data_IF_840675429240
#
_entry.id   IF_840675429240
#
_cell.length_a   1.000
_cell.length_b   1.000
_cell.length_c   1.000
_cell.angle_alpha   90.00
_cell.angle_beta   90.00
_cell.angle_gamma   90.00
#
_symmetry.space_group_name_H-M   'P 1'
#
loop_
_entity.id
_entity.type
_entity.pdbx_description
1 polymer ?
#
# COMPACT_ATOMS: atom_id res chain seq x y z
N UNK A 1 10.91 -1.09 -8.46
CA UNK A 1 13.07 -1.30 -8.66
C UNK A 1 13.12 -2.14 -8.10
N UNK A 2 14.67 -3.07 -8.91
CA UNK A 2 15.43 -3.81 -8.17
C UNK A 2 16.72 -3.41 -7.72
N UNK A 3 16.52 -2.70 -5.96
CA UNK A 3 17.63 -2.35 -5.42
C UNK A 3 18.39 -3.74 -4.97
N UNK A 4 20.14 -3.45 -5.04
CA UNK A 4 21.05 -4.65 -4.42
C UNK A 4 21.15 -3.84 -2.35
N UNK A 5 20.87 -3.29 -2.32
CA UNK A 5 20.79 -2.54 -0.97
C UNK A 5 19.59 -3.03 0.17
N UNK A 6 19.73 -3.40 1.32
CA UNK A 6 18.54 -4.09 1.79
C UNK A 6 17.54 -3.22 2.08
N UNK A 7 15.92 -3.13 2.47
CA UNK A 7 15.30 -2.48 2.81
C UNK A 7 15.39 -1.78 3.69
N UNK A 8 15.73 -0.55 3.78
CA UNK A 8 16.32 0.35 4.79
C UNK A 8 14.81 0.58 5.02
N UNK A 9 15.10 0.43 6.81
CA UNK A 9 13.88 0.97 8.16
C UNK A 9 14.00 2.66 7.90
N UNK A 10 13.00 3.59 6.97
CA UNK A 10 13.25 4.97 7.14
C UNK A 10 12.53 4.78 8.82
N UNK A 11 13.50 6.23 9.33
CA UNK A 11 12.70 6.55 10.60
C UNK A 11 11.35 6.59 10.20
N UNK A 12 10.56 5.88 10.52
CA UNK A 12 9.28 6.29 10.82
C UNK A 12 8.65 7.40 11.62
N UNK A 13 8.75 8.66 11.02
CA UNK A 13 8.09 10.02 11.59
C UNK A 13 6.83 9.23 12.58
N UNK A 14 6.36 9.50 13.95
CA UNK A 14 5.48 9.05 14.66
C UNK A 14 4.19 9.61 13.83
N UNK A 15 3.22 8.67 13.15
CA UNK A 15 2.79 8.93 12.45
C UNK A 15 1.28 7.31 12.60
N UNK A 16 0.50 7.76 13.37
CA UNK A 16 -0.97 7.28 13.11
C UNK A 16 -1.33 6.78 12.08
N UNK A 17 -2.14 6.32 11.37
CA UNK A 17 -2.85 5.96 10.25
C UNK A 17 -4.32 5.98 10.96
N UNK A 18 -4.93 7.30 10.96
CA UNK A 18 -5.98 7.67 11.53
C UNK A 18 -7.18 7.48 10.52
N UNK A 19 -8.07 7.92 10.71
CA UNK A 19 -9.33 8.00 10.35
C UNK A 19 -9.17 9.13 8.95
N UNK A 20 -8.60 9.54 8.95
CA UNK A 20 -8.94 10.40 8.14
C UNK A 20 -7.95 10.13 6.68
N UNK A 21 -7.30 9.41 7.03
CA UNK A 21 -6.51 8.31 5.66
C UNK A 21 -7.86 7.31 4.94
N UNK A 22 -8.88 7.41 5.48
CA UNK A 22 -9.70 6.60 4.69
C UNK A 22 -10.67 7.31 3.55
N UNK A 23 -11.07 6.46 2.74
CA UNK A 23 -11.87 7.10 1.54
C UNK A 23 -11.10 7.04 0.41
N UNK A 24 -11.15 7.72 -0.43
CA UNK A 24 -10.53 7.79 -2.14
C UNK A 24 -8.79 8.51 -2.25
N UNK A 25 -8.32 7.51 -2.43
CA UNK A 25 -6.86 8.37 -3.05
C UNK A 25 -6.37 7.79 -4.53
N UNK A 26 -5.67 8.75 -5.29
CA UNK A 26 -5.65 8.79 -6.44
C UNK A 26 -3.52 8.13 -6.55
N UNK A 27 -3.46 7.69 -7.45
CA UNK A 27 -2.08 7.03 -7.95
C UNK A 27 -1.57 8.17 -8.51
N UNK A 28 -1.35 9.41 -8.19
CA UNK A 28 -0.26 10.17 -9.30
C UNK A 28 1.31 9.90 -9.85
N UNK A 29 2.16 9.38 -9.09
CA UNK A 29 3.47 8.57 -9.19
C UNK A 29 3.71 7.41 -8.85
N UNK A 30 4.27 6.38 -9.11
CA UNK A 30 4.67 5.07 -8.74
C UNK A 30 6.36 4.77 -9.73
N UNK A 31 6.85 3.68 -9.05
CA UNK A 31 7.67 3.16 -9.27
C UNK A 31 7.78 1.88 -10.11
N UNK A 32 8.16 1.58 -11.03
CA UNK A 32 7.57 0.42 -12.21
C UNK A 32 7.60 -1.09 -11.56
N UNK A 33 5.81 -1.38 -11.27
CA UNK A 33 5.61 -2.32 -11.04
C UNK A 33 5.04 -3.55 -11.56
N UNK A 34 5.36 -4.59 -11.49
CA UNK A 34 5.18 -5.91 -12.47
C UNK A 34 3.43 -5.61 -12.60
N UNK A 35 2.37 -5.91 -11.22
CA UNK A 35 1.71 -6.47 -10.91
C UNK A 35 0.33 -5.33 -11.41
N UNK A 36 0.82 -4.42 -11.55
CA UNK A 36 -0.21 -2.66 -11.78
C UNK A 36 0.52 -2.12 -13.18
N UNK A 37 0.27 -2.71 -14.49
CA UNK A 37 -0.10 -2.35 -16.05
C UNK A 37 -0.78 -0.75 -16.29
N UNK A 38 -2.05 -1.06 -15.72
CA UNK A 38 -2.56 0.02 -15.88
C UNK A 38 -2.68 1.87 -15.89
N UNK A 39 -3.65 2.24 -15.95
CA UNK A 39 -3.85 3.91 -15.27
C UNK A 39 -4.86 4.19 -15.26
N UNK A 40 -5.08 5.32 -14.88
CA UNK A 40 -6.34 6.01 -13.66
C UNK A 40 -6.11 4.99 -12.71
N UNK A 41 -5.30 5.20 -11.83
CA UNK A 41 -5.69 4.02 -11.06
C UNK A 41 -6.21 4.45 -9.37
N UNK A 42 -7.29 4.16 -8.93
CA UNK A 42 -7.50 4.70 -7.91
C UNK A 42 -7.61 3.80 -6.34
N UNK A 43 -7.22 4.31 -5.38
CA UNK A 43 -7.30 3.23 -4.45
C UNK A 43 -8.61 3.55 -2.97
N UNK A 44 -9.59 3.07 -2.73
CA UNK A 44 -10.55 3.66 -1.74
C UNK A 44 -10.27 2.36 -0.59
N UNK A 45 -10.07 3.23 0.66
CA UNK A 45 -9.92 2.78 1.78
C UNK A 45 -10.72 2.83 2.78
N UNK A 46 -11.82 1.57 3.20
CA UNK A 46 -12.54 1.50 4.33
C UNK A 46 -12.39 1.07 5.56
N UNK A 47 -12.92 1.82 6.84
CA UNK A 47 -12.85 1.06 7.90
C UNK A 47 -13.69 -0.39 8.18
N UNK A 48 -13.34 -1.49 8.49
CA UNK A 48 -14.67 -2.32 8.80
C UNK A 48 -14.70 -3.04 10.62
N UNK A 49 -15.89 -3.30 11.02
CA UNK A 49 -16.34 -3.48 12.33
C UNK A 49 -15.13 -4.38 13.01
N UNK A 50 -14.40 -5.24 12.25
CA UNK A 50 -13.10 -5.61 12.91
C UNK A 50 -11.60 -5.27 13.02
N UNK A 51 -12.18 -3.92 13.03
CA UNK A 51 -11.08 -2.93 12.44
C UNK A 51 -9.85 -3.02 11.49
N UNK A 52 -9.75 -4.15 10.94
CA UNK A 52 -9.22 -3.81 9.63
C UNK A 52 -9.68 -3.02 8.50
N UNK A 53 -9.25 -2.59 7.67
CA UNK A 53 -9.45 -1.62 6.15
C UNK A 53 -9.73 -2.52 5.10
N UNK A 54 -10.84 -2.15 4.41
CA UNK A 54 -10.77 -2.52 2.89
C UNK A 54 -9.87 -1.64 2.02
N UNK A 55 -9.56 -2.53 0.99
CA UNK A 55 -9.03 -1.89 -0.01
C UNK A 55 -9.32 -2.02 -1.34
N UNK A 56 -9.98 -1.42 -2.21
CA UNK A 56 -10.55 -1.22 -3.46
C UNK A 56 -9.50 -0.85 -4.31
N UNK A 57 -8.60 -1.42 -5.46
CA UNK A 57 -7.78 -0.72 -6.19
C UNK A 57 -8.67 -0.93 -7.36
N UNK A 58 -8.98 -0.01 -8.31
CA UNK A 58 -9.54 -0.13 -9.84
C UNK A 58 -8.11 0.92 -10.55
N UNK A 59 -8.07 0.24 -11.80
CA UNK A 59 -7.38 0.85 -12.95
C UNK A 59 -8.32 0.53 -14.21
N UNK A 60 -7.65 1.12 -14.88
CA UNK A 60 -8.00 1.20 -16.50
C UNK A 60 -6.68 0.36 -16.89
N UNK A 61 -7.00 -0.80 -17.57
CA UNK A 61 -6.36 -1.53 -18.69
C UNK A 61 -6.39 -2.11 -19.78
N UNK A 62 -5.78 -1.61 -21.19
CA UNK A 62 -6.11 -2.02 -22.21
C UNK A 62 -7.94 -1.63 -23.00
N UNK A 63 -8.43 -0.53 -22.43
CA UNK A 63 -9.60 0.17 -22.05
C UNK A 63 -10.89 -0.35 -21.40
N UNK A 64 -10.81 -1.44 -20.31
CA UNK A 64 -11.34 -2.29 -19.49
C UNK A 64 -10.54 -1.63 -17.80
N UNK A 65 -11.62 -1.55 -17.21
CA UNK A 65 -11.89 -1.10 -16.00
C UNK A 65 -11.46 -2.81 -15.30
N UNK A 66 -10.49 -2.89 -14.63
CA UNK A 66 -9.99 -4.08 -13.98
C UNK A 66 -10.26 -3.46 -12.21
N UNK A 67 -10.69 -4.48 -10.95
CA UNK A 67 -10.60 -3.68 -9.39
C UNK A 67 -9.74 -5.25 -9.21
N UNK A 68 -9.53 -4.70 -8.10
CA UNK A 68 -8.88 -5.76 -6.85
C UNK A 68 -9.29 -5.50 -5.71
N UNK A 69 -9.90 -6.54 -5.01
CA UNK A 69 -10.06 -5.92 -3.58
C UNK A 69 -8.98 -6.55 -1.97
N UNK A 70 -9.09 -5.92 -1.55
CA UNK A 70 -7.83 -6.10 -0.37
C UNK A 70 -8.26 -5.76 1.22
N UNK A 71 -7.61 -6.50 1.60
CA UNK A 71 -7.51 -5.86 3.77
C UNK A 71 -6.29 -5.39 3.89
N UNK A 72 -6.24 -4.18 4.61
CA UNK A 72 -4.50 -3.83 5.12
C UNK A 72 -5.33 -3.83 6.71
N UNK A 73 -4.10 -3.99 7.64
CA UNK A 73 -3.83 -4.71 9.04
C UNK A 73 -2.53 -3.66 9.27
N UNK A 74 -3.09 -3.36 10.39
CA UNK A 74 -1.82 -2.70 11.36
C UNK A 74 -0.88 -3.94 12.25
N UNK A 75 0.17 -4.12 11.60
CA UNK A 75 0.89 -4.86 11.93
C UNK A 75 1.81 -4.81 13.51
N UNK A 76 1.88 -3.65 14.26
CA UNK A 76 2.67 -3.24 15.17
C UNK A 76 1.35 -2.17 15.57
N UNK A 77 0.65 -1.93 16.76
CA UNK A 77 -0.01 -0.79 17.53
C UNK A 77 1.05 0.05 17.68
N UNK A 78 2.51 -0.18 17.98
CA UNK A 78 3.25 1.34 18.28
C UNK A 78 3.95 1.83 17.36
N UNK A 79 3.60 1.10 15.89
CA UNK A 79 3.62 1.87 14.39
C UNK A 79 3.15 1.76 13.64
N UNK A 80 1.43 2.64 13.60
CA UNK A 80 0.43 2.46 12.94
C UNK A 80 0.73 2.98 11.32
N UNK A 81 1.86 3.77 11.39
CA UNK A 81 1.56 3.76 10.18
C UNK A 81 2.43 2.81 9.01
N UNK A 82 3.00 1.46 9.77
CA UNK A 82 3.19 0.14 8.90
C UNK A 82 2.13 -0.60 8.80
N UNK A 83 1.38 -0.37 7.72
CA UNK A 83 0.45 -1.76 7.82
C UNK A 83 1.17 -3.08 6.59
N UNK A 84 0.19 -4.20 7.13
CA UNK A 84 0.24 -5.08 5.84
C UNK A 84 -0.80 -5.19 5.10
N UNK A 85 -0.55 -5.39 3.81
CA UNK A 85 -1.83 -5.17 3.01
C UNK A 85 -1.78 -6.34 2.42
N UNK A 86 -3.15 -7.44 1.73
CA UNK A 86 -3.31 -8.50 1.36
C UNK A 86 -4.34 -8.42 0.12
N UNK A 87 -4.46 -9.13 -1.11
CA UNK A 87 -5.02 -8.86 -1.91
C UNK A 87 -5.44 -10.47 -2.47
N UNK A 88 -4.90 -11.55 -1.32
CA UNK A 88 -5.44 -12.88 -1.57
C UNK A 88 -5.41 -13.24 -0.27
N UNK A 89 -6.56 -14.39 0.44
CA UNK A 89 -6.61 -14.99 0.99
C UNK A 89 -5.46 -16.33 1.59
N UNK A 90 -4.40 -16.29 0.60
CA UNK A 90 -3.21 -17.30 0.09
C UNK A 90 -1.90 -16.57 0.25
N UNK A 91 -2.46 -15.53 -0.16
CA UNK A 91 -0.62 -14.28 0.01
C UNK A 91 -0.35 -13.75 1.65
N UNK A 92 1.20 -13.72 1.76
CA UNK A 92 1.12 -13.29 3.03
C UNK A 92 1.25 -11.45 2.70
N UNK A 93 1.15 -10.75 4.06
CA UNK A 93 0.80 -9.60 3.62
C UNK A 93 1.82 -8.89 3.03
N UNK A 94 1.91 -7.82 2.34
CA UNK A 94 2.79 -6.92 1.97
C UNK A 94 2.92 -5.63 3.05
N UNK A 95 4.50 -5.65 3.04
CA UNK A 95 4.32 -4.17 3.64
C UNK A 95 3.91 -2.95 2.80
N UNK A 96 2.92 -2.14 3.50
CA UNK A 96 2.48 -0.84 3.24
C UNK A 96 3.02 0.44 4.00
N UNK A 97 3.76 1.05 4.12
CA UNK A 97 4.63 2.48 4.88
C UNK A 97 4.02 3.47 4.11
N UNK A 98 2.98 3.81 5.53
CA UNK A 98 2.78 5.80 4.92
C UNK A 98 4.14 6.07 5.38
N UNK A 99 5.20 7.04 4.39
CA UNK A 99 6.43 7.39 4.89
C UNK A 99 5.97 8.68 5.02
N UNK A 100 5.10 9.78 4.31
CA UNK A 100 4.26 11.14 4.92
C UNK A 100 2.84 11.10 4.08
N UNK A 101 2.31 12.07 5.18
CA UNK A 101 0.81 12.52 4.82
C UNK A 101 0.21 13.48 5.23
N UNK A 102 -0.24 14.56 4.44
CA UNK A 102 -1.06 15.81 4.85
C UNK A 102 -2.75 15.06 5.07
N UNK A 103 -3.20 13.81 5.14
CA UNK A 103 -4.14 12.98 4.86
C UNK A 103 -5.65 14.12 4.38
N UNK A 104 -4.80 14.95 3.58
CA UNK A 104 -5.77 15.85 2.74
C UNK A 104 -5.66 15.66 1.38
N UNK A 105 -4.42 16.08 0.78
CA UNK A 105 -3.74 16.04 -0.64
C UNK A 105 -2.85 15.09 -1.33
N UNK A 106 -2.11 14.31 0.09
CA UNK A 106 -0.48 13.67 -0.91
C UNK A 106 -0.81 12.66 0.03
N UNK A 107 0.05 11.58 -0.47
CA UNK A 107 0.24 10.22 0.75
C UNK A 107 1.81 10.16 0.11
N UNK A 108 2.99 9.77 0.61
CA UNK A 108 4.15 8.70 -0.08
C UNK A 108 3.81 7.64 0.65
N UNK A 109 4.20 6.11 -0.03
CA UNK A 109 3.67 5.27 0.68
C UNK A 109 5.16 4.53 -0.08
N UNK A 110 5.73 3.54 0.91
CA UNK A 110 7.06 2.89 0.53
C UNK A 110 6.05 1.37 0.92
N UNK A 111 6.78 0.35 -0.45
CA UNK A 111 6.53 -0.89 -0.19
C UNK A 111 8.03 -1.57 -0.38
N UNK A 112 8.35 -2.40 0.41
CA UNK A 112 9.50 -3.29 0.32
C UNK A 112 9.73 -4.88 0.43
N UNK A 113 9.54 -5.71 -0.60
CA UNK A 113 9.32 -7.12 -0.13
C UNK A 113 10.58 -8.00 -0.95
N UNK A 114 11.35 -8.80 0.52
CA UNK A 114 12.42 -9.61 -0.02
C UNK A 114 11.45 -10.82 -0.77
N UNK A 115 11.98 -10.99 -2.04
CA UNK A 115 11.50 -12.28 -3.48
C UNK A 115 12.98 -12.66 -2.84
N UNK A 116 12.73 -13.90 -2.26
CA UNK A 116 13.77 -15.24 -2.00
C UNK A 116 14.96 -14.96 -1.23
N UNK A 117 15.25 -13.91 -0.64
CA UNK A 117 16.76 -13.45 -0.09
C UNK A 117 17.87 -13.09 -1.02
N UNK A 118 17.01 -12.91 -2.33
CA UNK A 118 18.20 -12.95 -3.42
C UNK A 118 17.61 -11.44 -4.62
N UNK A 119 16.41 -11.22 -4.58
CA UNK A 119 15.97 -10.29 -5.31
C UNK A 119 14.50 -8.95 -4.43
N UNK A 120 14.84 -7.84 -4.60
CA UNK A 120 13.78 -7.15 -4.05
C UNK A 120 12.69 -6.30 -4.62
N UNK A 121 11.69 -6.31 -4.86
CA UNK A 121 10.72 -5.44 -5.25
C UNK A 121 9.98 -3.97 -4.50
N UNK A 122 10.92 -2.98 -5.18
CA UNK A 122 9.81 -1.85 -4.50
C UNK A 122 8.67 -1.39 -5.56
#
# INVERSE_FOLDING_TARGET
>A
MISPQNCHYLLTLIFTVHSKYLGKWYEIEKLPASFEKGKCIEANYVLRPDNTVQVVNVQTYKGKIRKAEGTAITQDPREPAKLGVSFSYFTPYAPYWVLSTDYNSIALVYSCTDVLRLFHVD
#
